data_IF_540403204165
#
_entry.id   IF_540403204165
#
_cell.length_a   1.000
_cell.length_b   1.000
_cell.length_c   1.000
_cell.angle_alpha   90.00
_cell.angle_beta   90.00
_cell.angle_gamma   90.00
#
_symmetry.space_group_name_H-M   'P 1'
#
loop_
_entity.id
_entity.type
_entity.pdbx_description
1 polymer ?
#
# COMPACT_ATOMS: atom_id res chain seq x y z
N UNK A 1 -53.65 -0.40 21.41
CA UNK A 1 -53.49 -0.67 20.21
C UNK A 1 -53.44 0.78 19.62
N UNK A 2 -52.81 1.83 19.37
CA UNK A 2 -51.38 1.83 18.48
C UNK A 2 -50.10 2.48 18.95
N UNK A 3 -49.07 1.75 19.36
CA UNK A 3 -47.82 2.74 19.55
C UNK A 3 -47.78 3.35 18.01
N UNK A 4 -46.91 4.56 17.80
CA UNK A 4 -46.18 5.33 17.30
C UNK A 4 -44.62 4.52 17.23
N UNK A 5 -44.12 4.22 16.54
CA UNK A 5 -43.20 3.44 16.08
C UNK A 5 -41.93 4.59 15.93
N UNK A 6 -41.13 4.13 16.89
CA UNK A 6 -39.50 4.72 16.62
C UNK A 6 -38.94 5.16 14.74
N UNK A 7 -38.55 5.83 14.71
CA UNK A 7 -38.05 5.82 13.20
C UNK A 7 -36.32 5.41 13.71
N UNK A 8 -36.56 4.18 13.03
CA UNK A 8 -35.40 3.18 12.37
C UNK A 8 -34.06 3.90 12.43
N UNK A 9 -33.43 3.30 12.94
CA UNK A 9 -31.43 4.11 12.88
C UNK A 9 -31.35 4.06 11.91
N UNK A 10 -30.76 5.03 12.00
CA UNK A 10 -29.47 5.90 10.81
C UNK A 10 -28.30 5.00 10.27
N UNK A 11 -28.47 4.29 9.50
CA UNK A 11 -27.05 3.04 9.02
C UNK A 11 -26.05 4.38 8.81
N UNK A 12 -24.93 4.24 10.10
CA UNK A 12 -24.06 5.28 10.45
C UNK A 12 -22.97 5.27 9.15
N UNK A 13 -23.15 6.61 8.80
CA UNK A 13 -22.10 7.20 8.01
C UNK A 13 -20.83 7.13 7.81
N UNK A 14 -19.96 6.08 9.02
CA UNK A 14 -18.86 5.50 9.01
C UNK A 14 -17.77 4.20 8.85
N UNK A 15 -18.92 3.54 8.90
CA UNK A 15 -18.49 1.95 8.58
C UNK A 15 -17.35 1.91 6.85
N UNK A 16 -16.55 1.51 6.98
CA UNK A 16 -15.76 1.55 6.11
C UNK A 16 -15.90 -0.13 5.65
N UNK A 17 -16.44 -0.39 4.22
CA UNK A 17 -17.42 -1.21 4.09
C UNK A 17 -16.26 -2.81 4.06
N UNK A 18 -16.43 -3.87 4.26
CA UNK A 18 -15.00 -4.86 4.79
C UNK A 18 -14.05 -5.29 3.65
N UNK A 19 -15.14 -4.91 2.32
CA UNK A 19 -14.53 -5.31 0.46
C UNK A 19 -12.86 -4.02 0.94
N UNK A 20 -13.24 -2.91 1.46
CA UNK A 20 -12.55 -2.54 1.54
C UNK A 20 -11.04 -1.90 3.08
N UNK A 21 -11.75 -2.93 4.31
CA UNK A 21 -10.69 -3.27 5.44
C UNK A 21 -8.86 -3.15 4.81
N UNK A 22 -8.82 -3.76 3.97
CA UNK A 22 -7.56 -3.90 3.38
C UNK A 22 -6.51 -3.12 2.38
N UNK A 23 -7.33 -1.93 1.95
CA UNK A 23 -7.04 -0.82 1.37
C UNK A 23 -6.70 0.05 1.86
N UNK A 24 -5.68 0.98 1.29
CA UNK A 24 -4.91 2.43 2.70
C UNK A 24 -6.13 3.29 2.33
N UNK A 25 -6.13 3.99 3.61
CA UNK A 25 -6.96 5.01 3.39
C UNK A 25 -7.34 6.20 2.48
N UNK A 26 -5.97 6.57 1.91
CA UNK A 26 -5.88 7.98 1.02
C UNK A 26 -6.43 7.29 -0.60
N UNK A 27 -6.86 6.04 -0.81
CA UNK A 27 -7.35 5.26 -2.39
C UNK A 27 -8.95 5.32 -1.71
N UNK A 28 -9.33 5.14 -0.42
CA UNK A 28 -10.65 5.07 -0.03
C UNK A 28 -11.35 6.49 -0.26
N UNK A 29 -10.34 7.34 0.56
CA UNK A 29 -10.51 8.69 0.32
C UNK A 29 -11.02 9.03 -1.26
N UNK A 30 -10.33 8.60 -2.11
CA UNK A 30 -10.34 9.24 -3.24
C UNK A 30 -11.07 8.61 -4.23
N UNK A 31 -11.67 7.50 -3.82
CA UNK A 31 -12.67 6.54 -4.05
C UNK A 31 -14.03 7.30 -3.67
N UNK A 32 -14.20 7.83 -2.38
CA UNK A 32 -15.24 8.61 -2.31
C UNK A 32 -15.32 10.13 -2.42
N UNK A 33 -14.15 10.28 -3.30
CA UNK A 33 -14.44 12.01 -3.53
C UNK A 33 -15.22 12.04 -5.15
N UNK A 34 -14.72 10.37 -5.78
CA UNK A 34 -15.22 10.10 -7.37
C UNK A 34 -16.62 9.72 -7.21
N UNK A 35 -17.11 9.07 -6.05
CA UNK A 35 -18.25 8.43 -5.78
C UNK A 35 -19.22 9.63 -5.75
N UNK A 36 -19.09 10.74 -5.28
CA UNK A 36 -19.46 12.07 -5.00
C UNK A 36 -19.92 12.82 -6.77
N UNK A 37 -18.83 12.87 -7.43
CA UNK A 37 -19.04 13.34 -8.95
C UNK A 37 -19.99 12.60 -9.44
N UNK A 38 -19.76 11.17 -9.32
CA UNK A 38 -20.81 9.80 -10.33
C UNK A 38 -22.01 10.64 -9.71
N UNK A 39 -22.56 10.26 -8.66
CA UNK A 39 -23.86 10.60 -8.24
C UNK A 39 -24.38 11.73 -8.64
N UNK A 40 -23.36 13.12 -8.57
CA UNK A 40 -23.88 14.49 -9.07
C UNK A 40 -23.92 14.50 -10.49
N UNK A 41 -23.22 13.54 -11.69
CA UNK A 41 -23.78 13.17 -12.90
C UNK A 41 -25.23 12.13 -13.04
N UNK A 42 -24.62 11.15 -12.29
CA UNK A 42 -26.35 10.84 -12.45
C UNK A 42 -27.91 11.42 -12.25
N UNK A 43 -27.46 12.20 -10.81
CA UNK A 43 -29.27 12.76 -9.81
C UNK A 43 -29.16 13.88 -10.40
N UNK A 44 -27.89 15.00 -10.63
CA UNK A 44 -27.85 16.27 -10.43
C UNK A 44 -27.64 16.84 -9.36
N UNK A 45 -27.78 16.26 -8.39
CA UNK A 45 -27.41 16.51 -7.00
C UNK A 45 -26.36 16.07 -6.36
N UNK A 46 -25.67 16.80 -5.81
CA UNK A 46 -24.43 16.61 -4.72
C UNK A 46 -24.89 15.50 -3.49
N UNK A 47 -24.42 14.91 -2.93
CA UNK A 47 -24.22 13.66 -2.17
C UNK A 47 -25.35 14.18 -0.89
N UNK A 48 -26.46 13.83 -0.47
CA UNK A 48 -26.73 15.08 0.69
C UNK A 48 -27.47 15.72 0.83
N UNK A 49 -28.23 16.08 -0.52
CA UNK A 49 -29.44 17.34 -0.75
C UNK A 49 -30.33 16.59 -0.39
N UNK A 50 -31.70 17.47 -0.21
CA UNK A 50 -32.91 16.80 0.28
C UNK A 50 -33.73 16.16 -1.25
N UNK A 51 -34.81 15.47 -1.02
CA UNK A 51 -35.42 14.83 -1.79
C UNK A 51 -36.33 16.46 -2.77
N UNK A 52 -36.14 16.43 -3.89
CA UNK A 52 -36.67 17.28 -4.55
C UNK A 52 -35.92 19.12 -4.49
N UNK A 53 -34.48 18.86 -3.80
CA UNK A 53 -33.46 19.80 -4.20
C UNK A 53 -33.56 20.42 -6.06
N UNK A 54 -33.61 21.63 -6.58
CA UNK A 54 -33.24 21.75 -7.99
C UNK A 54 -31.78 20.94 -8.14
N UNK A 55 -32.11 20.50 -9.41
CA UNK A 55 -30.47 20.36 -9.77
C UNK A 55 -29.42 21.20 -10.63
N UNK A 56 -28.68 20.31 -9.95
CA UNK A 56 -27.31 21.99 -10.38
C UNK A 56 -27.21 22.15 -11.61
N UNK A 57 -27.03 23.60 -12.49
CA UNK A 57 -26.62 24.09 -13.74
C UNK A 57 -25.97 23.05 -14.67
N UNK A 58 -26.13 22.50 -15.71
CA UNK A 58 -25.18 21.64 -16.16
C UNK A 58 -25.52 19.74 -16.01
N UNK A 59 -26.28 19.47 -14.64
CA UNK A 59 -26.26 18.12 -14.91
C UNK A 59 -27.82 17.56 -14.54
N UNK A 60 -28.81 18.86 -14.77
CA UNK A 60 -30.21 17.94 -14.80
C UNK A 60 -30.61 17.18 -15.92
N UNK A 61 -31.03 16.13 -15.08
CA UNK A 61 -31.39 14.99 -16.08
C UNK A 61 -32.11 15.39 -17.19
N UNK A 62 -33.32 16.09 -16.74
CA UNK A 62 -33.92 16.38 -17.49
C UNK A 62 -33.69 17.33 -19.00
N UNK A 63 -33.07 18.63 -18.47
CA UNK A 63 -32.57 19.27 -19.47
C UNK A 63 -30.95 18.65 -20.57
N UNK A 64 -30.01 17.94 -19.72
CA UNK A 64 -29.13 17.52 -20.66
C UNK A 64 -29.26 15.94 -20.56
N UNK A 65 -28.32 15.49 -21.86
CA UNK A 65 -27.84 14.01 -21.76
C UNK A 65 -26.91 13.98 -20.63
N UNK A 66 -26.79 12.86 -20.61
CA UNK A 66 -25.80 11.93 -19.97
C UNK A 66 -24.20 12.63 -20.46
N UNK A 67 -24.26 12.39 -21.80
CA UNK A 67 -23.03 12.84 -22.15
C UNK A 67 -22.59 13.86 -21.88
N UNK A 68 -23.44 15.09 -22.20
CA UNK A 68 -23.10 16.37 -21.87
C UNK A 68 -22.78 16.48 -20.19
N UNK A 69 -23.37 16.12 -19.70
CA UNK A 69 -23.26 15.81 -18.00
C UNK A 69 -21.44 15.35 -17.83
N UNK A 70 -21.27 14.70 -18.80
CA UNK A 70 -19.83 13.60 -18.38
C UNK A 70 -18.78 15.33 -19.47
N UNK A 71 -19.31 15.70 -20.11
CA UNK A 71 -18.59 16.71 -20.42
C UNK A 71 -18.14 18.15 -19.56
N UNK A 72 -19.84 17.88 -19.10
CA UNK A 72 -19.08 19.43 -17.66
C UNK A 72 -18.56 19.20 -16.67
N UNK A 73 -19.07 17.57 -16.40
CA UNK A 73 -18.10 17.21 -15.02
C UNK A 73 -16.28 17.35 -15.10
N UNK A 74 -15.98 16.70 -16.49
CA UNK A 74 -14.76 16.94 -17.42
C UNK A 74 -14.18 18.04 -17.23
N UNK A 75 -14.52 18.92 -17.47
CA UNK A 75 -13.98 20.38 -17.38
C UNK A 75 -14.17 20.92 -15.88
N UNK A 76 -15.22 20.55 -15.71
CA UNK A 76 -15.20 21.38 -13.73
C UNK A 76 -14.10 20.71 -13.06
N UNK A 77 -13.33 19.07 -12.96
CA UNK A 77 -12.59 18.38 -12.54
C UNK A 77 -11.39 18.77 -13.72
N UNK A 78 -11.17 19.90 -14.55
CA UNK A 78 -9.76 19.91 -15.08
C UNK A 78 -9.44 21.21 -14.37
N UNK A 79 -10.97 22.03 -14.39
CA UNK A 79 -10.26 23.11 -13.63
C UNK A 79 -9.66 22.86 -12.26
N UNK A 80 -10.34 22.43 -11.20
CA UNK A 80 -9.71 22.14 -10.12
C UNK A 80 -8.99 21.33 -9.50
N UNK A 81 -8.39 20.14 -10.75
CA UNK A 81 -7.10 19.59 -10.58
C UNK A 81 -5.87 20.05 -11.23
N UNK A 82 -4.55 19.95 -11.04
CA UNK A 82 -3.74 20.14 -12.00
C UNK A 82 -3.51 19.19 -13.24
N UNK A 83 -4.55 17.88 -13.29
CA UNK A 83 -4.20 16.86 -14.46
C UNK A 83 -5.20 17.25 -15.59
N UNK A 84 -5.70 17.14 -16.15
CA UNK A 84 -6.56 17.04 -17.26
C UNK A 84 -7.75 15.80 -17.08
N UNK A 85 -8.94 15.85 -16.96
CA UNK A 85 -9.72 14.43 -16.73
C UNK A 85 -10.50 14.62 -17.82
N UNK A 86 -10.69 13.57 -18.46
CA UNK A 86 -11.92 13.30 -19.84
C UNK A 86 -12.88 12.96 -19.60
N UNK A 87 -13.83 13.47 -20.68
CA UNK A 87 -15.29 13.05 -20.08
C UNK A 87 -15.40 11.26 -20.52
N UNK A 88 -14.44 10.46 -21.35
CA UNK A 88 -14.19 8.87 -20.98
C UNK A 88 -13.58 8.75 -19.76
N UNK A 89 -13.28 9.50 -18.73
CA UNK A 89 -12.88 8.93 -17.66
C UNK A 89 -14.17 9.12 -16.64
N UNK A 90 -14.90 9.91 -16.52
CA UNK A 90 -15.79 10.17 -15.91
C UNK A 90 -16.79 8.66 -16.15
N UNK A 91 -17.00 8.49 -17.63
CA UNK A 91 -17.82 7.46 -18.12
C UNK A 91 -17.64 6.38 -17.21
N UNK A 92 -16.08 5.54 -17.60
CA UNK A 92 -15.42 4.93 -17.24
C UNK A 92 -15.69 4.45 -16.03
N UNK A 93 -15.76 5.49 -14.92
CA UNK A 93 -15.63 5.32 -13.48
C UNK A 93 -17.10 5.53 -12.98
N UNK A 94 -18.38 6.03 -13.91
CA UNK A 94 -19.91 5.30 -13.75
C UNK A 94 -19.66 4.06 -14.04
N UNK A 95 -19.75 3.81 -15.29
CA UNK A 95 -19.79 2.24 -15.11
C UNK A 95 -19.47 1.80 -14.17
N UNK A 96 -17.89 1.59 -14.00
CA UNK A 96 -17.48 0.61 -12.76
C UNK A 96 -18.27 0.99 -11.90
N UNK A 97 -18.44 2.04 -11.38
CA UNK A 97 -19.17 2.38 -9.77
C UNK A 97 -20.46 1.43 -9.78
N UNK A 98 -21.45 1.30 -11.19
CA UNK A 98 -22.79 0.64 -11.21
C UNK A 98 -22.50 -0.84 -10.83
N UNK A 99 -21.34 -1.51 -11.72
CA UNK A 99 -20.88 -2.53 -11.56
C UNK A 99 -20.70 -3.19 -10.50
N UNK A 100 -19.98 -2.03 -9.44
CA UNK A 100 -19.25 -2.84 -8.32
C UNK A 100 -18.88 -1.68 -7.28
N UNK A 101 -19.65 -0.84 -7.34
CA UNK A 101 -20.25 0.29 -6.21
C UNK A 101 -18.48 0.58 -5.81
N UNK A 102 -18.72 1.08 -4.56
CA UNK A 102 -17.54 1.96 -4.59
C UNK A 102 -15.87 1.01 -4.54
N UNK A 103 -15.90 -0.12 -4.18
CA UNK A 103 -14.70 -0.94 -5.09
C UNK A 103 -14.67 -0.64 -6.44
N UNK A 104 -15.23 -0.38 -7.22
CA UNK A 104 -15.07 0.29 -8.48
C UNK A 104 -14.45 0.98 -9.18
N UNK A 105 -14.31 2.28 -7.66
CA UNK A 105 -13.84 3.23 -8.33
C UNK A 105 -12.25 3.33 -7.28
N UNK A 106 -11.49 2.22 -6.72
CA UNK A 106 -10.57 2.65 -5.68
C UNK A 106 -9.61 2.08 -6.93
N UNK A 107 -8.34 2.99 -6.56
CA UNK A 107 -7.10 2.77 -7.35
C UNK A 107 -6.90 1.28 -6.75
N UNK A 108 -7.06 -0.08 -7.60
CA UNK A 108 -6.00 -1.38 -7.43
C UNK A 108 -5.13 -1.44 -7.13
N UNK A 109 -4.23 -0.52 -7.80
CA UNK A 109 -2.89 -0.46 -7.85
C UNK A 109 -1.92 -0.32 -5.89
N UNK A 110 -3.04 0.55 -5.01
CA UNK A 110 -2.94 0.79 -4.05
C UNK A 110 -3.74 -0.46 -3.14
N UNK A 111 -4.36 -0.59 -3.31
CA UNK A 111 -5.05 -2.07 -2.56
C UNK A 111 -3.94 -3.25 -2.01
N UNK A 112 -3.05 -3.33 -2.88
CA UNK A 112 -1.52 -3.71 -2.70
C UNK A 112 -1.03 -3.52 -1.80
N UNK A 113 -1.56 -4.00 -0.29
CA UNK A 113 -0.60 -3.42 0.77
C UNK A 113 1.01 -3.96 0.25
N UNK A 114 1.96 -3.27 0.06
CA UNK A 114 3.11 -3.37 -0.40
C UNK A 114 3.46 -4.54 0.42
N UNK A 115 3.91 -5.74 0.26
CA UNK A 115 4.60 -6.71 0.84
C UNK A 115 5.44 -6.38 1.55
N UNK A 116 5.49 -6.34 3.32
CA UNK A 116 6.65 -6.19 3.93
C UNK A 116 7.93 -6.62 3.28
N UNK A 117 8.01 -7.76 2.35
CA UNK A 117 8.74 -8.57 1.24
C UNK A 117 9.16 -8.36 -0.18
N UNK A 118 8.24 -6.89 -0.58
CA UNK A 118 8.56 -6.58 -2.19
C UNK A 118 7.65 -7.76 -2.49
N UNK A 119 8.68 -8.07 -3.98
CA UNK A 119 8.52 -9.04 -5.11
C UNK A 119 8.87 -10.05 -4.51
N UNK A 120 9.02 -10.66 -3.47
CA UNK A 120 10.58 -11.98 -2.91
C UNK A 120 9.45 -12.98 -2.96
N UNK A 121 9.59 -14.00 -2.88
CA UNK A 121 8.76 -15.18 -2.86
C UNK A 121 8.98 -15.39 -0.97
N UNK A 122 7.39 -15.53 -0.64
CA UNK A 122 7.14 -15.52 0.64
C UNK A 122 7.78 -16.89 1.81
N UNK A 123 8.46 -17.92 1.18
CA UNK A 123 9.11 -18.87 1.14
C UNK A 123 10.68 -18.80 1.67
N UNK A 124 11.08 -17.75 0.59
CA UNK A 124 12.48 -17.12 0.94
C UNK A 124 12.86 -16.44 1.99
N UNK A 125 11.73 -15.48 2.59
CA UNK A 125 11.54 -14.84 3.88
C UNK A 125 10.96 -15.72 4.75
N UNK A 126 10.59 -16.29 4.71
CA UNK A 126 10.35 -17.13 5.82
C UNK A 126 11.70 -18.34 6.64
N UNK A 127 12.24 -18.63 5.16
CA UNK A 127 13.32 -18.99 5.67
C UNK A 127 14.93 -18.34 6.19
N UNK A 128 14.87 -16.84 5.43
CA UNK A 128 15.55 -15.60 6.31
C UNK A 128 15.27 -15.65 7.71
N UNK A 129 13.84 -15.43 7.74
CA UNK A 129 13.48 -15.05 9.67
C UNK A 129 14.06 -16.27 10.20
N UNK A 130 13.36 -17.45 9.87
CA UNK A 130 14.10 -19.07 10.90
C UNK A 130 15.63 -18.59 10.96
N UNK A 131 16.19 -18.27 10.05
CA UNK A 131 17.85 -18.52 9.93
C UNK A 131 18.01 -17.19 10.54
N UNK A 132 17.76 -16.05 11.05
CA UNK A 132 18.07 -14.77 11.89
C UNK A 132 18.00 -15.62 13.47
N UNK A 133 16.46 -15.97 13.18
CA UNK A 133 16.00 -16.25 14.72
C UNK A 133 16.98 -17.66 15.42
N UNK A 134 17.07 -18.35 14.76
CA UNK A 134 18.27 -19.81 14.75
C UNK A 134 19.56 -19.27 15.38
N UNK A 135 19.66 -18.06 14.54
CA UNK A 135 21.24 -17.22 15.06
C UNK A 135 21.16 -15.98 16.16
N UNK A 136 19.66 -16.27 16.90
CA UNK A 136 19.57 -15.04 17.97
C UNK A 136 21.14 -15.81 19.14
N UNK A 137 21.38 -15.10 20.20
CA UNK A 137 22.15 -15.13 20.75
C UNK A 137 23.70 -16.18 19.92
N UNK A 138 23.97 -16.08 19.16
CA UNK A 138 24.90 -17.00 18.52
C UNK A 138 26.17 -15.56 18.20
N UNK A 139 27.59 -16.05 18.12
CA UNK A 139 28.57 -15.04 17.41
C UNK A 139 28.06 -14.54 15.81
N UNK A 140 27.87 -12.97 16.09
CA UNK A 140 27.45 -12.49 14.80
C UNK A 140 28.11 -12.79 13.45
N UNK A 141 27.42 -12.94 12.17
CA UNK A 141 27.35 -13.03 10.93
C UNK A 141 27.22 -12.02 10.12
N UNK A 142 28.38 -11.88 9.17
CA UNK A 142 27.94 -10.89 7.87
C UNK A 142 26.15 -11.34 7.33
N UNK A 143 26.26 -10.12 6.37
CA UNK A 143 25.22 -10.57 5.18
C UNK A 143 25.31 -11.30 4.28
N UNK A 144 26.76 -11.47 3.96
CA UNK A 144 26.82 -12.59 2.46
C UNK A 144 27.71 -14.05 2.98
N UNK A 145 27.64 -14.13 4.55
CA UNK A 145 27.32 -15.48 4.91
C UNK A 145 25.77 -15.96 5.25
N UNK A 146 25.00 -15.04 5.81
CA UNK A 146 23.16 -15.39 5.75
C UNK A 146 22.69 -15.42 4.32
N UNK A 147 23.00 -14.89 3.33
CA UNK A 147 22.84 -15.08 1.83
C UNK A 147 23.31 -16.68 1.35
N UNK A 148 24.90 -16.79 1.96
CA UNK A 148 25.10 -17.67 1.58
C UNK A 148 24.34 -18.88 2.12
N UNK A 149 23.99 -19.16 3.48
CA UNK A 149 23.21 -20.06 4.26
C UNK A 149 21.79 -19.83 3.44
N UNK A 150 21.01 -18.90 3.36
CA UNK A 150 19.68 -18.90 3.06
C UNK A 150 19.46 -19.57 1.36
N UNK A 151 20.38 -19.40 0.21
CA UNK A 151 21.02 -19.72 -0.66
C UNK A 151 21.13 -21.57 -0.62
N UNK A 152 21.81 -21.90 0.02
CA UNK A 152 22.01 -23.40 0.68
C UNK A 152 20.72 -24.29 1.15
N UNK A 153 19.75 -23.79 1.54
CA UNK A 153 18.73 -23.24 2.35
C UNK A 153 17.42 -23.93 1.58
N UNK A 154 17.47 -23.00 0.73
CA UNK A 154 16.45 -22.97 -0.30
C UNK A 154 16.11 -23.99 -1.71
N UNK A 155 17.85 -24.45 -2.12
CA UNK A 155 17.56 -24.71 -3.01
C UNK A 155 17.54 -24.38 -4.26
N UNK A 156 17.36 -25.64 -4.47
CA UNK A 156 16.57 -25.52 -5.72
C UNK A 156 15.41 -25.15 -6.60
N UNK A 157 14.63 -24.96 -5.09
CA UNK A 157 12.97 -25.13 -5.10
C UNK A 157 12.50 -23.83 -5.45
N UNK A 158 13.38 -22.72 -5.25
CA UNK A 158 12.88 -21.51 -5.40
C UNK A 158 13.75 -20.02 -5.84
N UNK A 159 13.57 -19.60 -6.61
CA UNK A 159 14.90 -18.52 -6.86
C UNK A 159 15.20 -17.39 -6.45
N UNK A 160 16.30 -18.05 -5.56
CA UNK A 160 16.95 -16.80 -4.27
C UNK A 160 17.11 -15.19 -5.10
N UNK A 161 16.72 -13.93 -4.56
CA UNK A 161 16.98 -12.98 -5.15
C UNK A 161 18.10 -12.77 -5.24
N UNK A 162 18.79 -11.84 -6.51
CA UNK A 162 19.55 -10.84 -5.87
C UNK A 162 20.10 -10.51 -4.84
N UNK A 163 21.24 -10.21 -4.65
CA UNK A 163 22.26 -9.38 -2.91
C UNK A 163 21.51 -8.08 -3.04
N UNK A 164 21.58 -7.38 -4.29
CA UNK A 164 20.99 -6.22 -3.81
C UNK A 164 19.56 -6.15 -3.35
N UNK A 165 18.54 -6.68 -3.66
CA UNK A 165 17.14 -6.98 -3.73
C UNK A 165 17.26 -7.52 -2.05
N UNK A 166 18.16 -8.66 -1.47
CA UNK A 166 18.23 -9.31 -0.50
C UNK A 166 18.53 -7.87 0.68
N UNK A 167 19.22 -7.25 0.06
CA UNK A 167 19.86 -6.41 1.11
C UNK A 167 18.96 -4.86 1.38
N UNK A 168 18.29 -4.47 0.31
CA UNK A 168 16.65 -4.29 0.56
C UNK A 168 15.76 -4.84 0.97
N UNK A 169 15.58 -6.28 1.45
CA UNK A 169 14.77 -7.16 2.37
C UNK A 169 15.19 -6.93 3.73
N UNK A 170 16.24 -7.16 4.18
CA UNK A 170 17.11 -6.61 5.17
C UNK A 170 16.46 -5.55 6.01
N UNK A 171 16.74 -4.21 5.21
CA UNK A 171 16.60 -3.12 5.07
C UNK A 171 15.28 -3.01 5.88
N UNK A 172 13.85 -3.27 5.06
CA UNK A 172 12.58 -3.16 5.03
C UNK A 172 12.08 -4.14 6.62
N UNK A 173 13.04 -5.40 6.89
CA UNK A 173 12.47 -5.99 7.76
C UNK A 173 13.15 -5.72 8.98
N UNK A 174 13.76 -4.66 9.51
CA UNK A 174 14.81 -3.86 10.44
C UNK A 174 15.72 -4.68 10.89
N UNK A 175 16.58 -5.67 10.64
CA UNK A 175 17.10 -6.62 10.52
C UNK A 175 18.85 -6.18 10.19
N UNK A 176 19.37 -5.83 10.82
CA UNK A 176 20.79 -5.06 11.36
C UNK A 176 21.86 -6.90 11.30
N UNK A 177 22.64 -6.93 10.48
CA UNK A 177 23.59 -7.95 10.57
C UNK A 177 25.28 -7.42 10.49
N UNK A 178 25.98 -7.98 11.59
CA UNK A 178 27.20 -7.63 11.75
C UNK A 178 28.16 -7.17 10.62
N UNK A 179 28.64 -6.31 10.35
CA UNK A 179 29.70 -5.31 9.24
C UNK A 179 30.94 -6.25 9.39
N UNK A 180 31.09 -6.86 11.23
CA UNK A 180 32.55 -6.70 11.08
C UNK A 180 33.08 -8.32 10.74
N UNK A 181 33.80 -8.60 9.68
CA UNK A 181 35.33 -9.17 10.08
C UNK A 181 35.79 -9.15 8.66
N UNK A 182 36.96 -7.76 8.67
CA UNK A 182 37.74 -8.23 8.04
C UNK A 182 39.19 -7.60 8.57
N UNK A 183 40.67 -7.77 7.90
CA UNK A 183 41.07 -9.12 9.13
C UNK A 183 41.85 -8.53 10.57
N UNK A 184 41.49 -9.69 11.05
CA UNK A 184 42.27 -9.82 12.13
C UNK A 184 43.95 -9.45 11.92
N UNK A 185 44.27 -7.71 12.35
CA UNK A 185 45.55 -7.95 12.28
C UNK A 185 46.19 -8.93 13.49
N UNK A 186 46.59 -10.19 13.31
CA UNK A 186 47.39 -10.61 14.53
C UNK A 186 48.49 -9.51 15.19
N UNK A 187 47.94 -8.94 16.25
CA UNK A 187 48.78 -8.09 17.08
C UNK A 187 49.73 -9.12 18.08
N UNK A 188 50.98 -9.48 17.44
CA UNK A 188 51.92 -10.19 17.94
C UNK A 188 51.95 -9.99 19.46
N UNK A 189 51.64 -10.77 20.25
CA UNK A 189 52.31 -10.40 21.71
C UNK A 189 53.61 -10.00 21.83
N UNK A 190 54.21 -8.50 22.10
CA UNK A 190 55.41 -8.14 22.18
C UNK A 190 55.63 -9.25 23.67
N UNK A 191 56.92 -9.41 23.65
CA UNK A 191 57.39 -10.24 24.72
C UNK A 191 58.38 -8.93 25.79
N UNK A 192 58.08 -8.52 26.48
CA UNK A 192 59.24 -7.72 27.46
C UNK A 192 59.90 -8.32 28.55
N UNK A 193 61.07 -8.05 28.59
CA UNK A 193 61.77 -8.37 29.73
C UNK A 193 63.16 -9.43 28.92
N UNK A 194 63.90 -9.10 28.58
CA UNK A 194 65.83 -9.31 29.37
C UNK A 194 66.10 -7.83 28.94
N UNK A 195 65.96 -7.61 30.07
CA UNK A 195 67.40 -6.16 30.72
C UNK A 195 68.16 -6.96 31.18
N UNK A 196 69.71 -6.67 30.86
CA UNK A 196 70.68 -6.52 30.77
C UNK A 196 71.50 -7.79 31.49
N UNK A 197 72.94 -8.37 31.52
CA UNK A 197 74.06 -8.34 31.91
C UNK A 197 75.49 -7.61 31.36
N UNK A 198 75.80 -6.42 32.43
CA UNK A 198 76.81 -6.20 32.39
C UNK A 198 78.23 -7.09 32.37
N UNK A 199 79.44 -7.07 31.19
CA UNK A 199 80.74 -5.76 31.68
C UNK A 199 81.16 -6.68 30.00
#
# INVERSE_FOLDING_TARGET
MTCPDAPAAEPSRTAVPPELACVREDAVREARIWERHIIEVDTGLLPGRPEGAPPRPGYDPARHTLVERYHAKAAELSGLLDSRVSWHTVQRKRLTYRDHGLWGLVDKRRTRTRSLYGQTDPHVVDLLLDLVEQRAGRPGMTARELFALLRHRVGDDSPVPAEPTLYKLLARLGITVDRQHGPARICSPEIPGLSQIPR
#
